data_IF_199255588493
#
_entry.id   IF_199255588493
#
_cell.length_a   1.000
_cell.length_b   1.000
_cell.length_c   1.000
_cell.angle_alpha   90.00
_cell.angle_beta   90.00
_cell.angle_gamma   90.00
#
_symmetry.space_group_name_H-M   'P 1'
#
loop_
_entity.id
_entity.type
_entity.pdbx_description
1 polymer ?
#
# COMPACT_ATOMS: atom_id res chain seq x y z
N UNK A 1 -12.00 -61.91 -5.93
CA UNK A 1 -12.94 -62.03 -7.14
C UNK A 1 -12.73 -63.51 -7.80
N UNK A 2 -13.17 -64.27 -7.79
CA UNK A 2 -13.49 -65.88 -8.66
C UNK A 2 -13.51 -65.52 -10.31
N UNK A 3 -12.03 -65.95 -10.63
CA UNK A 3 -12.02 -66.13 -12.01
C UNK A 3 -12.47 -67.49 -12.49
N UNK A 4 -13.68 -67.19 -13.11
CA UNK A 4 -14.07 -68.34 -13.67
C UNK A 4 -13.55 -68.78 -14.84
N UNK A 5 -12.97 -70.21 -14.82
CA UNK A 5 -11.90 -70.83 -15.84
C UNK A 5 -12.81 -71.76 -17.02
N UNK A 6 -14.03 -70.91 -17.47
CA UNK A 6 -14.99 -72.06 -18.51
C UNK A 6 -15.72 -71.36 -18.97
N UNK A 7 -15.31 -70.87 -20.27
CA UNK A 7 -16.25 -69.79 -20.93
C UNK A 7 -15.47 -69.16 -21.65
N UNK A 8 -14.36 -69.65 -22.61
CA UNK A 8 -13.46 -68.74 -24.11
C UNK A 8 -13.32 -67.28 -24.45
N UNK A 9 -13.47 -66.42 -23.17
CA UNK A 9 -13.09 -65.30 -23.58
C UNK A 9 -12.05 -64.84 -22.60
N UNK A 10 -10.69 -64.55 -23.11
CA UNK A 10 -9.54 -64.40 -22.44
C UNK A 10 -9.85 -62.63 -22.41
N UNK A 11 -10.26 -62.30 -20.71
CA UNK A 11 -10.10 -60.75 -21.07
C UNK A 11 -8.74 -60.30 -20.85
N UNK A 12 -8.30 -59.33 -21.80
CA UNK A 12 -6.53 -59.05 -22.69
C UNK A 12 -6.69 -57.94 -21.62
N UNK A 13 -7.90 -57.08 -21.37
CA UNK A 13 -7.42 -55.74 -20.77
C UNK A 13 -7.62 -55.91 -19.41
N UNK A 14 -8.45 -56.46 -18.98
CA UNK A 14 -8.92 -56.46 -17.30
C UNK A 14 -6.70 -57.45 -16.91
N UNK A 15 -6.46 -57.90 -17.46
CA UNK A 15 -4.96 -58.73 -17.61
C UNK A 15 -4.04 -57.68 -17.69
N UNK A 16 -4.06 -56.63 -18.43
CA UNK A 16 -2.90 -55.60 -19.08
C UNK A 16 -3.30 -54.56 -17.36
N UNK A 17 -4.55 -54.38 -17.24
CA UNK A 17 -4.81 -53.59 -15.87
C UNK A 17 -3.89 -54.01 -14.73
N UNK A 18 -4.25 -55.46 -14.14
CA UNK A 18 -3.92 -55.76 -13.32
C UNK A 18 -2.37 -56.03 -12.88
N UNK A 19 -1.55 -55.98 -14.11
CA UNK A 19 -0.25 -55.67 -14.39
C UNK A 19 0.55 -54.85 -14.45
N UNK A 20 -0.14 -53.89 -14.95
CA UNK A 20 -0.23 -52.18 -14.89
C UNK A 20 0.05 -51.80 -13.21
N UNK A 21 -0.92 -52.61 -12.34
CA UNK A 21 -0.99 -51.77 -11.18
C UNK A 21 0.05 -52.70 -10.51
N UNK A 22 0.39 -54.17 -10.87
CA UNK A 22 0.96 -54.59 -10.11
C UNK A 22 2.81 -53.92 -9.78
N UNK A 23 3.12 -53.74 -11.79
CA UNK A 23 4.34 -52.87 -11.80
C UNK A 23 4.25 -51.30 -11.08
N UNK A 24 3.33 -50.97 -10.59
CA UNK A 24 3.22 -49.70 -10.03
C UNK A 24 3.65 -50.09 -8.46
N UNK A 25 2.71 -51.13 -7.99
CA UNK A 25 3.32 -50.70 -6.57
C UNK A 25 4.63 -51.48 -6.27
N UNK A 26 5.16 -52.17 -7.59
CA UNK A 26 6.50 -52.62 -6.87
C UNK A 26 7.39 -51.67 -7.18
N UNK A 27 7.25 -50.93 -8.29
CA UNK A 27 7.92 -49.74 -8.09
C UNK A 27 7.95 -48.56 -6.95
N UNK A 28 6.69 -48.65 -6.23
CA UNK A 28 6.55 -47.57 -5.25
C UNK A 28 7.27 -48.31 -3.66
N UNK A 29 6.99 -49.59 -3.77
CA UNK A 29 7.64 -50.39 -2.91
C UNK A 29 9.24 -50.24 -2.95
N UNK A 30 10.24 -50.68 -3.55
CA UNK A 30 11.59 -50.12 -3.78
C UNK A 30 12.29 -48.74 -3.62
N UNK A 31 11.28 -47.83 -3.90
CA UNK A 31 11.01 -46.47 -4.07
C UNK A 31 11.25 -46.10 -2.31
N UNK A 32 10.41 -46.53 -1.76
CA UNK A 32 10.08 -46.39 -0.47
C UNK A 32 11.06 -47.23 0.61
N UNK A 33 11.72 -48.21 -0.18
CA UNK A 33 12.35 -48.98 0.88
C UNK A 33 14.01 -48.52 0.63
N UNK A 34 14.41 -47.95 -0.87
CA UNK A 34 15.56 -47.08 -1.10
C UNK A 34 15.67 -45.85 0.07
N UNK A 35 14.59 -45.35 0.21
CA UNK A 35 14.57 -43.96 0.85
C UNK A 35 14.68 -44.73 2.48
N UNK A 36 13.97 -45.54 2.66
CA UNK A 36 14.23 -45.91 3.75
C UNK A 36 15.90 -46.22 4.56
N UNK A 37 16.11 -46.54 3.51
CA UNK A 37 17.70 -47.00 3.86
C UNK A 37 18.41 -46.07 3.87
N UNK A 38 18.05 -44.64 3.20
CA UNK A 38 18.96 -43.88 2.95
C UNK A 38 18.31 -42.58 3.91
N UNK A 39 17.00 -42.79 4.16
CA UNK A 39 16.92 -41.80 5.69
C UNK A 39 17.33 -42.19 7.12
N UNK A 40 17.64 -43.32 7.34
CA UNK A 40 18.16 -44.34 8.43
C UNK A 40 19.73 -43.43 8.83
N UNK A 41 20.36 -43.04 7.59
CA UNK A 41 21.72 -42.71 7.58
C UNK A 41 21.57 -40.99 7.73
N UNK A 42 20.60 -40.14 7.17
CA UNK A 42 20.56 -39.16 6.78
C UNK A 42 19.36 -37.82 7.71
N UNK A 43 18.49 -38.99 8.59
CA UNK A 43 17.56 -38.18 8.82
C UNK A 43 18.06 -37.59 10.89
N UNK A 44 18.20 -36.47 11.00
CA UNK A 44 18.26 -36.51 12.75
C UNK A 44 17.39 -36.63 13.92
N UNK A 45 16.24 -37.37 13.02
CA UNK A 45 14.82 -37.38 14.13
C UNK A 45 13.65 -38.20 13.40
N UNK A 46 13.23 -38.82 14.16
CA UNK A 46 12.00 -39.51 13.44
C UNK A 46 10.77 -39.41 12.53
N UNK A 47 10.65 -37.89 12.98
CA UNK A 47 9.75 -36.95 12.24
C UNK A 47 10.13 -36.73 10.53
N UNK A 48 11.76 -36.30 10.81
CA UNK A 48 12.34 -36.27 9.50
C UNK A 48 12.27 -37.45 8.91
N UNK A 49 13.20 -38.53 9.24
CA UNK A 49 12.77 -39.98 8.94
C UNK A 49 11.75 -40.45 8.07
N UNK A 50 10.44 -40.19 8.76
CA UNK A 50 8.56 -40.77 8.53
C UNK A 50 8.85 -39.50 7.45
N UNK A 51 9.01 -38.10 7.11
CA UNK A 51 8.66 -37.24 6.23
C UNK A 51 9.54 -37.73 4.74
N UNK A 52 10.66 -38.13 5.02
CA UNK A 52 11.46 -38.59 3.70
C UNK A 52 10.85 -40.17 3.50
N UNK A 53 10.86 -40.70 4.09
CA UNK A 53 9.91 -42.43 3.57
C UNK A 53 8.68 -41.94 3.00
N UNK A 54 7.52 -41.21 3.81
CA UNK A 54 6.33 -40.01 2.79
C UNK A 54 6.88 -39.72 1.34
N UNK A 55 7.65 -38.71 1.45
CA UNK A 55 8.15 -38.30 0.19
C UNK A 55 8.86 -39.13 -1.07
N UNK A 56 9.11 -40.69 -0.74
CA UNK A 56 9.85 -41.35 -1.59
C UNK A 56 8.96 -41.86 -3.12
N UNK A 57 7.55 -41.38 -3.60
CA UNK A 57 7.17 -41.32 -4.60
C UNK A 57 6.81 -40.27 -5.58
N UNK A 58 7.35 -39.27 -5.30
CA UNK A 58 7.90 -37.62 -5.54
C UNK A 58 8.48 -37.57 -6.99
N UNK A 59 7.75 -37.49 -8.14
CA UNK A 59 8.89 -36.83 -9.03
C UNK A 59 9.49 -35.87 -8.69
N UNK A 60 10.70 -35.92 -9.29
CA UNK A 60 11.79 -34.60 -8.98
C UNK A 60 10.78 -33.55 -9.97
N UNK A 61 11.41 -32.48 -9.76
CA UNK A 61 10.87 -31.52 -10.75
C UNK A 61 11.87 -30.87 -12.01
N UNK A 62 11.05 -31.61 -13.13
CA UNK A 62 11.37 -30.92 -14.29
C UNK A 62 12.56 -29.82 -14.37
N UNK A 63 13.63 -29.02 -14.71
CA UNK A 63 14.18 -28.19 -15.00
C UNK A 63 13.50 -27.04 -16.26
N UNK A 64 12.06 -27.52 -16.95
CA UNK A 64 11.45 -27.36 -17.98
C UNK A 64 10.04 -26.77 -16.82
N UNK A 65 9.92 -27.70 -15.70
CA UNK A 65 8.57 -26.84 -14.77
C UNK A 65 8.83 -26.27 -13.91
N UNK A 66 10.76 -25.90 -12.89
CA UNK A 66 11.28 -24.65 -12.97
C UNK A 66 11.30 -23.26 -14.05
N UNK A 67 11.73 -23.52 -14.88
CA UNK A 67 11.44 -22.21 -15.53
C UNK A 67 9.88 -22.28 -16.10
N UNK A 68 9.09 -23.07 -16.12
CA UNK A 68 7.65 -22.74 -16.07
C UNK A 68 7.16 -22.32 -14.85
N UNK A 69 7.76 -22.11 -13.45
CA UNK A 69 7.43 -21.75 -12.54
C UNK A 69 7.88 -20.39 -12.00
N UNK A 70 9.01 -20.00 -13.00
CA UNK A 70 9.35 -18.84 -12.63
C UNK A 70 8.63 -17.97 -13.73
N UNK A 71 8.32 -18.51 -14.65
CA UNK A 71 7.92 -18.08 -16.16
C UNK A 71 6.04 -17.47 -16.06
N UNK A 72 5.59 -18.67 -15.46
CA UNK A 72 4.30 -18.49 -14.55
C UNK A 72 4.26 -17.25 -13.92
N UNK A 73 3.68 -16.55 -14.32
CA UNK A 73 4.00 -15.11 -13.62
C UNK A 73 3.74 -15.33 -11.82
N UNK A 74 4.64 -14.88 -11.51
CA UNK A 74 4.60 -14.18 -10.41
C UNK A 74 2.61 -13.02 -9.94
N UNK A 75 1.50 -13.91 -10.56
CA UNK A 75 0.57 -13.62 -9.96
C UNK A 75 0.10 -13.95 -9.06
N UNK A 76 0.89 -12.81 -7.81
CA UNK A 76 0.29 -12.06 -7.10
C UNK A 76 -1.08 -11.81 -7.58
N UNK A 77 -2.27 -11.38 -7.08
CA UNK A 77 -3.59 -11.31 -6.89
C UNK A 77 -3.28 -9.53 -6.92
N UNK A 78 -3.37 -8.99 -8.11
CA UNK A 78 -3.36 -7.74 -8.57
C UNK A 78 -4.59 -7.99 -9.17
N UNK A 79 -5.51 -7.42 -8.39
CA UNK A 79 -6.89 -7.56 -8.48
C UNK A 79 -7.32 -5.82 -9.59
N UNK A 80 -6.29 -5.64 -10.53
CA UNK A 80 -6.49 -4.43 -11.42
C UNK A 80 -5.99 -4.94 -12.89
N UNK A 81 -7.20 -5.24 -13.08
CA UNK A 81 -7.09 -5.19 -15.04
C UNK A 81 -8.13 -4.42 -14.93
N UNK A 82 -8.80 -3.08 -14.23
CA UNK A 82 -8.93 -2.36 -15.79
C UNK A 82 -7.84 -2.14 -16.72
N UNK A 83 -8.48 -1.80 -17.47
CA UNK A 83 -8.25 -2.13 -19.26
C UNK A 83 -6.92 -0.36 -18.92
N UNK A 84 -5.95 -0.51 -19.44
CA UNK A 84 -5.02 0.60 -19.54
C UNK A 84 -3.47 0.44 -20.99
N UNK A 85 -3.98 0.30 -22.19
CA UNK A 85 -2.19 0.56 -22.64
C UNK A 85 -2.25 1.77 -22.46
N UNK A 86 -0.78 1.09 -22.10
CA UNK A 86 0.38 1.95 -21.79
C UNK A 86 1.48 1.19 -22.31
N UNK A 87 2.26 1.99 -23.46
CA UNK A 87 3.74 2.00 -24.04
C UNK A 87 4.74 1.84 -22.85
N UNK A 88 5.11 0.00 -23.34
CA UNK A 88 6.69 0.15 -22.73
C UNK A 88 7.70 0.76 -22.50
N UNK A 89 7.94 2.04 -22.30
CA UNK A 89 9.22 2.87 -21.56
C UNK A 89 10.12 2.08 -20.49
N UNK A 90 10.78 1.54 -21.02
CA UNK A 90 12.21 1.00 -20.41
C UNK A 90 12.29 1.85 -18.65
N UNK A 91 12.05 1.01 -17.82
CA UNK A 91 12.27 2.21 -16.17
C UNK A 91 13.99 2.80 -16.45
N UNK A 92 13.53 3.96 -16.29
CA UNK A 92 14.59 4.92 -16.29
C UNK A 92 14.94 4.60 -14.54
N UNK A 93 16.39 4.43 -14.52
CA UNK A 93 17.23 4.00 -13.35
C UNK A 93 16.86 5.76 -12.45
N UNK A 94 15.75 5.77 -11.72
CA UNK A 94 15.69 7.08 -11.45
C UNK A 94 16.65 7.69 -9.92
N UNK A 95 17.27 8.62 -10.81
CA UNK A 95 18.06 9.52 -10.27
C UNK A 95 17.60 10.09 -9.04
N UNK A 96 18.01 9.72 -7.73
CA UNK A 96 16.97 10.32 -6.27
C UNK A 96 17.14 11.47 -5.68
N UNK A 97 17.50 12.64 -6.17
CA UNK A 97 17.30 13.89 -6.82
C UNK A 97 16.61 14.91 -7.13
N UNK A 98 16.31 14.21 -8.35
CA UNK A 98 15.83 15.11 -9.40
C UNK A 98 14.03 14.13 -9.33
N UNK A 99 13.65 13.46 -8.96
CA UNK A 99 12.23 12.64 -9.21
C UNK A 99 11.84 14.09 -8.21
N UNK A 100 11.71 14.84 -6.86
CA UNK A 100 10.99 15.69 -6.57
C UNK A 100 11.07 16.83 -7.46
N UNK A 101 11.41 16.54 -8.66
CA UNK A 101 10.87 18.40 -8.99
C UNK A 101 10.12 18.15 -10.01
N UNK A 102 9.32 17.13 -10.10
CA UNK A 102 8.74 16.23 -11.42
C UNK A 102 7.31 16.34 -10.40
N UNK A 103 6.32 16.42 -11.02
CA UNK A 103 4.95 16.11 -10.15
C UNK A 103 4.62 14.83 -10.35
N UNK A 104 4.05 14.00 -9.79
CA UNK A 104 3.82 12.64 -9.38
C UNK A 104 2.73 12.17 -10.55
N UNK A 105 2.99 11.33 -11.02
CA UNK A 105 1.76 10.90 -12.03
C UNK A 105 0.98 9.46 -11.37
N UNK A 106 1.17 9.21 -10.85
CA UNK A 106 0.64 8.13 -9.50
C UNK A 106 1.15 8.33 -7.82
N UNK A 107 -0.28 7.27 -7.24
CA UNK A 107 -0.28 7.52 -6.04
C UNK A 107 1.85 6.68 -5.61
N UNK A 108 1.51 5.96 -6.04
CA UNK A 108 2.73 4.80 -5.32
C UNK A 108 4.13 5.61 -6.16
N UNK A 109 4.26 6.75 -7.08
CA UNK A 109 5.26 7.63 -7.32
C UNK A 109 5.50 8.70 -6.39
N UNK A 110 3.89 9.13 -5.94
CA UNK A 110 4.29 10.27 -4.94
C UNK A 110 4.75 9.42 -4.14
N UNK A 111 4.46 8.59 -3.42
CA UNK A 111 4.41 8.00 -1.49
C UNK A 111 6.34 7.64 -2.01
N UNK A 112 7.11 6.97 -3.14
CA UNK A 112 8.29 6.32 -3.22
C UNK A 112 9.00 8.31 -3.02
N UNK A 113 8.80 8.87 -3.94
CA UNK A 113 9.47 10.16 -4.00
C UNK A 113 9.30 11.08 -2.43
N UNK A 114 8.13 11.18 -2.13
CA UNK A 114 8.04 11.49 -0.55
C UNK A 114 8.78 11.24 0.52
N UNK A 115 9.10 9.85 0.61
CA UNK A 115 10.20 9.58 1.46
C UNK A 115 11.18 9.17 1.07
N UNK A 116 12.13 8.79 -0.38
CA UNK A 116 13.46 8.80 -0.59
C UNK A 116 13.95 9.86 -0.96
N UNK A 117 12.96 10.98 -1.47
CA UNK A 117 13.80 12.57 -2.12
C UNK A 117 13.15 13.67 -0.84
N UNK A 118 12.69 13.40 -0.83
CA UNK A 118 11.74 14.90 0.96
C UNK A 118 12.51 14.69 1.97
N UNK A 119 13.66 14.48 2.24
CA UNK A 119 14.47 14.16 3.89
C UNK A 119 14.25 15.56 4.25
N UNK A 120 13.45 16.36 4.26
CA UNK A 120 13.39 18.20 5.21
C UNK A 120 12.18 18.82 4.83
N UNK A 121 11.46 18.65 5.73
CA UNK A 121 10.32 19.70 5.84
C UNK A 121 10.21 20.41 4.90
N UNK A 122 11.06 21.46 4.82
CA UNK A 122 11.04 22.76 3.41
C UNK A 122 11.09 21.66 1.67
N UNK A 123 11.78 20.74 1.53
CA UNK A 123 11.73 19.67 0.48
C UNK A 123 10.11 18.73 0.68
N UNK A 124 9.86 18.85 1.39
CA UNK A 124 8.11 18.01 1.76
C UNK A 124 7.36 18.76 0.72
N UNK A 125 7.23 20.00 1.75
CA UNK A 125 6.69 21.34 1.56
C UNK A 125 6.43 21.80 0.03
N UNK A 126 7.65 21.74 -0.65
CA UNK A 126 7.81 22.30 -1.93
C UNK A 126 7.56 21.00 -2.99
N UNK A 127 7.59 19.95 -2.83
CA UNK A 127 6.92 18.76 -3.48
C UNK A 127 5.41 18.79 -3.04
N UNK A 128 4.82 18.98 -2.49
CA UNK A 128 2.87 19.69 -2.20
C UNK A 128 2.99 20.34 -2.71
N UNK A 129 3.23 21.50 -2.71
CA UNK A 129 3.16 22.90 -3.49
C UNK A 129 3.19 22.58 -5.03
N UNK A 130 4.33 21.36 -5.50
CA UNK A 130 4.08 21.07 -6.91
C UNK A 130 3.06 20.16 -7.23
N UNK A 131 2.82 19.47 -5.93
CA UNK A 131 1.47 18.37 -6.49
C UNK A 131 -0.10 19.11 -6.34
N UNK A 132 0.14 20.14 -5.71
CA UNK A 132 -1.68 20.95 -5.69
C UNK A 132 -2.56 19.76 -5.42
N UNK A 133 -3.37 20.61 -4.59
CA UNK A 133 -4.95 19.72 -3.89
C UNK A 133 -5.41 19.12 -4.84
N UNK A 134 -6.11 19.48 -5.99
CA UNK A 134 -6.55 18.91 -6.76
C UNK A 134 -5.69 17.42 -7.49
N UNK A 135 -4.75 17.82 -7.55
CA UNK A 135 -3.92 16.23 -7.99
C UNK A 135 -3.42 15.30 -7.05
N UNK A 136 -3.35 15.92 -6.13
CA UNK A 136 -3.29 15.14 -4.59
C UNK A 136 -4.99 14.41 -3.93
N UNK A 137 -6.02 14.98 -4.62
CA UNK A 137 -7.24 14.18 -4.70
C UNK A 137 -7.55 12.92 -6.06
N UNK A 138 -7.22 13.35 -7.11
CA UNK A 138 -7.05 12.16 -7.59
C UNK A 138 -5.41 11.13 -8.15
N UNK A 139 -4.77 11.56 -7.41
CA UNK A 139 -3.61 10.29 -6.77
C UNK A 139 -4.53 9.38 -5.82
N UNK A 140 -5.27 9.92 -4.69
CA UNK A 140 -5.37 9.44 -3.49
C UNK A 140 -6.85 9.13 -3.50
N UNK A 141 -7.54 9.53 -5.17
CA UNK A 141 -9.06 9.36 -4.73
C UNK A 141 -9.85 7.65 -4.21
N UNK A 142 -8.79 6.84 -4.53
CA UNK A 142 -9.27 5.52 -3.88
C UNK A 142 -9.18 5.39 -2.11
N UNK A 143 -7.56 6.02 -1.63
CA UNK A 143 -7.41 5.70 -0.56
C UNK A 143 -6.32 6.67 -0.32
N UNK A 144 -6.43 7.32 0.84
CA UNK A 144 -5.04 7.83 1.67
C UNK A 144 -4.89 7.13 2.82
N UNK A 145 -3.81 6.57 2.93
CA UNK A 145 -2.78 5.98 4.26
C UNK A 145 -2.61 6.86 5.49
N UNK A 146 -3.17 6.20 6.52
CA UNK A 146 -3.09 7.01 7.58
C UNK A 146 -1.24 7.70 8.27
N UNK A 147 -0.83 7.46 8.19
CA UNK A 147 0.23 7.62 8.17
C UNK A 147 1.05 8.75 7.14
N UNK A 148 0.73 8.43 6.08
CA UNK A 148 0.80 9.17 4.53
C UNK A 148 -0.04 10.61 5.39
N UNK A 149 -0.98 10.69 5.37
CA UNK A 149 -1.78 11.48 6.32
C UNK A 149 -1.29 12.49 6.99
N UNK A 150 -0.71 12.01 7.91
CA UNK A 150 -0.57 12.33 9.05
C UNK A 150 1.14 13.38 9.01
N UNK A 151 1.81 12.68 8.34
CA UNK A 151 3.02 13.33 7.69
C UNK A 151 2.61 14.34 6.83
N UNK A 152 1.33 14.20 6.29
CA UNK A 152 1.04 15.89 5.58
C UNK A 152 0.91 16.57 6.15
N UNK A 153 -0.02 16.67 7.20
CA UNK A 153 -0.28 17.44 8.67
C UNK A 153 0.72 17.78 9.09
N UNK A 154 1.35 17.29 9.66
CA UNK A 154 2.98 17.64 10.15
C UNK A 154 3.35 18.47 8.99
N UNK A 155 3.77 18.26 7.89
CA UNK A 155 4.41 19.21 7.05
C UNK A 155 3.52 20.48 7.00
N UNK A 156 2.58 20.60 6.61
CA UNK A 156 1.85 21.82 7.00
C UNK A 156 2.04 22.70 8.00
N UNK A 157 1.86 21.86 9.25
CA UNK A 157 1.76 22.48 10.82
C UNK A 157 3.91 23.06 10.92
N UNK A 158 4.52 22.17 10.41
CA UNK A 158 6.11 22.83 10.35
C UNK A 158 6.28 24.25 9.83
N UNK A 159 5.39 24.43 8.36
CA UNK A 159 5.63 25.48 7.46
C UNK A 159 5.47 26.75 8.10
N UNK A 160 4.35 26.48 8.90
CA UNK A 160 3.74 27.77 10.01
C UNK A 160 5.40 28.11 10.88
N UNK A 161 5.87 27.90 11.28
CA UNK A 161 6.97 27.98 12.08
C UNK A 161 8.36 28.86 11.18
N UNK A 162 7.88 28.40 10.14
CA UNK A 162 8.97 28.91 9.35
C UNK A 162 8.45 30.17 8.45
N UNK A 163 7.53 30.39 8.61
CA UNK A 163 6.69 31.97 7.64
C UNK A 163 6.38 33.19 8.28
N UNK A 164 6.13 33.48 9.71
CA UNK A 164 6.07 34.40 10.20
C UNK A 164 6.48 34.28 11.64
N UNK A 165 8.18 34.37 11.73
CA UNK A 165 8.56 34.27 12.87
C UNK A 165 8.78 35.26 13.88
N UNK A 166 8.11 36.58 13.23
CA UNK A 166 8.36 37.93 14.10
C UNK A 166 6.89 38.60 13.48
N UNK A 167 5.98 38.42 13.20
CA UNK A 167 5.03 38.95 13.34
C UNK A 167 5.03 39.96 12.33
N UNK A 168 5.66 39.67 11.27
CA UNK A 168 5.63 41.01 10.41
C UNK A 168 4.59 40.76 8.96
N UNK A 169 4.19 42.31 8.88
CA UNK A 169 3.39 42.68 8.05
C UNK A 169 3.34 42.09 6.26
N UNK A 170 4.57 42.07 5.85
CA UNK A 170 5.11 41.68 4.70
C UNK A 170 4.87 39.77 4.78
N UNK A 171 5.22 39.03 6.10
CA UNK A 171 5.34 38.04 5.98
C UNK A 171 3.53 37.41 6.48
N UNK A 172 2.70 37.91 6.79
CA UNK A 172 1.19 37.74 7.05
C UNK A 172 0.85 37.49 5.78
N UNK A 173 1.15 37.90 4.65
CA UNK A 173 0.48 37.90 3.35
C UNK A 173 1.03 36.24 2.78
N UNK A 174 2.35 36.00 3.13
CA UNK A 174 3.08 34.50 2.64
C UNK A 174 2.19 33.63 4.44
N UNK A 175 1.60 34.16 5.05
CA UNK A 175 0.88 32.94 5.88
C UNK A 175 -0.21 32.98 5.36
N UNK A 176 -1.08 33.94 5.18
CA UNK A 176 -2.65 33.97 4.79
C UNK A 176 -2.33 33.01 3.75
N UNK A 177 -1.61 33.19 2.50
CA UNK A 177 -1.61 32.18 1.07
C UNK A 177 -1.34 30.88 1.43
N UNK A 178 -0.78 30.47 2.72
CA UNK A 178 0.19 29.06 3.68
C UNK A 178 -1.51 28.46 3.86
N UNK A 179 -2.29 29.61 4.27
CA UNK A 179 -3.69 28.63 4.99
C UNK A 179 -4.22 28.62 3.88
N UNK A 180 -4.80 29.24 3.08
CA UNK A 180 -5.51 28.84 1.88
C UNK A 180 -5.15 27.99 1.43
N UNK A 181 -3.87 27.43 1.10
CA UNK A 181 -3.13 26.11 0.53
C UNK A 181 -3.65 24.87 1.58
N UNK A 182 -3.25 25.16 2.56
CA UNK A 182 -3.78 24.25 4.07
C UNK A 182 -5.25 23.68 4.30
N UNK A 183 -6.00 25.08 3.80
CA UNK A 183 -7.37 24.54 3.99
C UNK A 183 -7.47 23.76 2.31
N UNK A 184 -7.29 24.03 1.76
CA UNK A 184 -8.02 23.20 0.10
C UNK A 184 -6.72 21.82 0.02
N UNK A 185 -5.62 21.38 1.02
CA UNK A 185 -4.97 20.33 0.83
C UNK A 185 -6.33 19.52 2.19
N UNK A 186 -6.60 19.99 3.46
CA UNK A 186 -7.45 18.96 4.27
C UNK A 186 -9.10 18.86 2.71
N UNK A 187 -8.95 20.00 2.34
CA UNK A 187 -10.61 19.83 1.98
C UNK A 187 -10.19 18.53 0.81
N UNK A 188 -9.17 18.47 -0.06
CA UNK A 188 -8.55 17.12 -1.08
C UNK A 188 -8.55 16.18 -0.43
N UNK A 189 -7.85 15.92 1.02
CA UNK A 189 -8.11 14.99 1.91
C UNK A 189 -9.13 14.39 2.55
N UNK A 190 -10.47 14.92 2.72
CA UNK A 190 -11.40 14.73 3.02
C UNK A 190 -12.14 13.93 2.14
N UNK A 191 -11.94 14.65 0.96
CA UNK A 191 -12.56 14.00 -0.56
C UNK A 191 -12.27 12.86 -0.67
N UNK A 192 -11.54 12.22 -0.10
CA UNK A 192 -10.44 10.81 -0.79
C UNK A 192 -12.04 9.51 -0.30
N UNK A 193 -11.87 8.36 -1.10
CA UNK A 193 -12.67 7.49 -0.84
C UNK A 193 -13.13 6.30 0.66
N UNK A 194 -11.99 6.55 0.99
CA UNK A 194 -11.91 5.75 2.72
C UNK A 194 -11.70 6.83 3.87
N UNK A 195 -11.65 8.04 3.40
CA UNK A 195 -11.51 9.02 4.66
C UNK A 195 -11.75 8.26 5.93
N UNK A 196 -13.15 8.68 5.93
CA UNK A 196 -13.69 8.24 7.42
C UNK A 196 -13.13 6.97 8.28
N UNK A 197 -12.33 6.21 7.81
CA UNK A 197 -12.34 4.65 8.09
C UNK A 197 -10.83 5.41 8.30
N UNK A 198 -9.79 5.82 7.36
CA UNK A 198 -8.80 7.02 7.82
C UNK A 198 -8.76 7.16 8.84
N UNK A 199 -9.56 7.86 9.32
CA UNK A 199 -9.95 8.70 11.07
C UNK A 199 -10.07 8.02 11.63
N UNK A 200 -10.77 6.94 11.70
CA UNK A 200 -11.10 5.64 12.96
C UNK A 200 -10.05 5.50 13.78
N UNK A 201 -9.12 5.59 12.34
CA UNK A 201 -7.52 4.32 13.05
C UNK A 201 -6.52 5.59 13.55
N UNK A 202 -7.05 7.09 13.34
CA UNK A 202 -6.03 7.97 14.27
C UNK A 202 -5.72 7.73 15.81
N UNK A 203 -4.07 7.75 15.68
CA UNK A 203 -4.02 7.65 17.45
C UNK A 203 -4.35 9.00 18.32
N UNK A 204 -4.75 9.24 19.41
CA UNK A 204 -4.72 10.33 19.80
C UNK A 204 -3.59 11.44 20.06
N UNK A 205 -2.50 10.77 19.19
CA UNK A 205 -0.94 12.01 19.61
C UNK A 205 -1.30 12.47 18.09
N UNK A 206 -2.07 11.77 16.76
CA UNK A 206 -2.36 12.38 15.63
C UNK A 206 -3.79 13.49 15.51
N UNK A 207 -4.20 12.99 16.18
CA UNK A 207 -5.45 14.30 16.54
C UNK A 207 -5.07 15.31 17.06
N UNK A 208 -4.27 15.30 17.88
CA UNK A 208 -3.41 16.42 18.90
C UNK A 208 -2.56 17.42 17.90
N UNK A 209 -2.33 16.79 16.95
CA UNK A 209 -1.49 17.55 15.73
C UNK A 209 -1.87 18.38 14.46
N UNK A 210 -3.58 17.36 14.34
CA UNK A 210 -4.58 17.92 13.75
C UNK A 210 -5.11 18.79 14.34
N UNK A 211 -5.51 19.07 15.65
CA UNK A 211 -6.14 19.92 16.36
C UNK A 211 -5.51 21.13 16.39
N UNK A 212 -3.83 21.30 16.54
CA UNK A 212 -3.01 21.99 16.50
C UNK A 212 -2.97 22.56 15.14
N UNK A 213 -2.99 22.23 14.20
CA UNK A 213 -3.22 22.36 12.85
C UNK A 213 -4.29 23.99 13.03
N UNK A 214 -5.46 23.09 12.89
CA UNK A 214 -6.76 23.95 12.90
C UNK A 214 -7.19 24.98 13.96
N UNK A 215 -6.13 25.01 14.92
CA UNK A 215 -6.17 25.97 15.90
C UNK A 215 -5.26 27.23 14.87
N UNK A 216 -3.94 26.63 14.73
CA UNK A 216 -3.75 27.71 13.84
C UNK A 216 -3.82 28.23 12.83
N UNK A 217 -5.17 27.31 12.27
CA UNK A 217 -5.55 28.32 10.57
C UNK A 217 -7.13 29.22 11.32
N UNK A 218 -7.32 28.55 12.29
CA UNK A 218 -8.59 29.85 13.27
C UNK A 218 -8.19 30.84 13.45
N UNK A 219 -6.37 30.72 13.99
CA UNK A 219 -5.83 32.09 14.57
C UNK A 219 -5.64 32.98 13.39
N UNK A 220 -5.50 32.57 12.34
CA UNK A 220 -4.40 33.30 11.45
C UNK A 220 -5.94 34.05 10.90
N UNK A 221 -6.90 33.16 10.40
CA UNK A 221 -8.85 33.43 9.67
C UNK A 221 -8.78 34.63 10.59
N UNK A 222 -9.20 34.49 11.83
CA UNK A 222 -9.57 35.29 13.12
C UNK A 222 -8.79 37.13 12.57
N UNK A 223 -7.49 36.64 12.75
CA UNK A 223 -6.63 38.15 12.29
C UNK A 223 -6.98 38.57 10.76
N UNK A 224 -7.02 37.85 10.08
CA UNK A 224 -7.69 37.60 8.31
C UNK A 224 -9.06 39.03 8.46
N UNK A 225 -10.22 38.36 9.20
CA UNK A 225 -11.47 39.08 9.63
C UNK A 225 -11.52 40.84 10.27
N UNK A 226 -10.21 40.33 11.45
CA UNK A 226 -10.38 42.14 11.53
C UNK A 226 -9.55 43.11 10.68
N UNK A 227 -8.85 42.61 9.53
CA UNK A 227 -8.65 43.66 8.21
C UNK A 227 -9.61 43.68 7.66
N UNK A 228 -10.66 42.81 7.66
CA UNK A 228 -12.30 43.28 6.51
C UNK A 228 -12.29 42.65 5.27
N UNK A 229 -11.51 41.51 5.31
CA UNK A 229 -11.55 40.71 4.14
C UNK A 229 -12.56 40.09 4.16
N UNK A 230 -13.78 39.95 2.84
CA UNK A 230 -14.73 39.09 2.72
C UNK A 230 -14.44 38.32 2.72
N UNK A 231 -12.99 37.32 2.16
CA UNK A 231 -12.33 36.37 1.33
C UNK A 231 -12.45 35.65 3.04
N UNK A 232 -12.22 35.97 3.99
CA UNK A 232 -11.86 35.44 5.30
C UNK A 232 -13.14 34.95 6.02
N UNK A 233 -14.45 34.93 5.64
CA UNK A 233 -15.76 34.72 5.73
C UNK A 233 -15.75 33.56 4.91
N UNK A 234 -15.53 33.43 3.82
CA UNK A 234 -15.74 31.63 3.09
C UNK A 234 -14.66 31.21 3.81
N UNK A 235 -13.45 31.26 4.12
CA UNK A 235 -12.74 30.12 4.34
C UNK A 235 -12.86 30.13 5.72
N UNK A 236 -13.30 30.72 6.38
CA UNK A 236 -14.06 30.02 8.01
C UNK A 236 -15.10 29.35 7.68
N UNK A 237 -16.06 29.70 7.36
CA UNK A 237 -16.82 28.41 6.93
C UNK A 237 -16.69 27.06 5.73
N UNK A 238 -15.91 27.59 5.86
CA UNK A 238 -15.18 25.93 4.88
C UNK A 238 -14.32 25.09 5.91
N UNK A 239 -13.73 25.94 6.30
CA UNK A 239 -12.98 25.38 7.67
C UNK A 239 -13.86 24.76 9.08
N UNK A 240 -15.17 25.35 9.31
CA UNK A 240 -15.89 24.89 10.11
C UNK A 240 -16.39 23.85 9.34
N UNK A 241 -16.57 23.31 8.20
CA UNK A 241 -17.01 22.20 8.01
C UNK A 241 -16.39 21.25 7.90
N UNK A 242 -15.21 21.68 7.88
CA UNK A 242 -13.71 20.40 7.42
C UNK A 242 -13.40 19.94 9.21
N UNK A 243 -13.93 21.35 9.85
CA UNK A 243 -13.49 20.39 11.49
C UNK A 243 -14.52 19.43 12.01
N UNK A 244 -16.02 19.94 11.44
CA UNK A 244 -16.94 19.06 11.70
C UNK A 244 -16.60 17.02 11.04
N UNK A 245 -16.10 17.45 9.80
CA UNK A 245 -15.92 16.38 8.62
C UNK A 245 -14.72 15.40 9.32
N UNK A 246 -13.99 16.48 9.82
CA UNK A 246 -12.29 16.03 10.88
C UNK A 246 -13.09 14.91 12.21
N UNK A 247 -14.29 15.16 12.47
CA UNK A 247 -14.93 14.37 13.75
C UNK A 247 -14.15 15.10 15.08
N UNK A 248 -13.78 16.67 14.58
CA UNK A 248 -13.11 16.99 15.78
C UNK A 248 -14.15 17.67 17.02
N UNK A 249 -13.94 17.63 18.27
CA UNK A 249 -14.25 18.26 19.45
C UNK A 249 -14.21 19.91 19.14
N UNK A 250 -15.26 20.88 18.42
CA UNK A 250 -15.54 22.10 18.53
C UNK A 250 -14.54 22.83 19.65
N UNK A 251 -13.68 23.34 19.74
CA UNK A 251 -13.03 24.02 20.74
C UNK A 251 -14.59 25.24 21.34
N UNK A 252 -14.76 25.42 22.66
CA UNK A 252 -15.31 26.18 23.68
C UNK A 252 -15.41 27.28 23.19
N UNK A 253 -15.72 28.04 22.26
CA UNK A 253 -15.96 29.80 21.95
C UNK A 253 -15.45 30.57 23.17
N UNK A 254 -14.48 30.82 23.43
CA UNK A 254 -13.82 31.78 25.02
C UNK A 254 -14.81 32.68 24.65
N UNK A 255 -15.79 32.60 25.66
CA UNK A 255 -16.47 33.92 26.38
C UNK A 255 -15.70 34.83 26.94
#
# INVERSE_FOLDING_TARGET
MTTSIYGGAFDTAALQQELAQALEEDRKYKLTDEMKKRAIHTAGSYDEFRNFVLCADLKPVSSKELQNLSRSARKRNRGFLGDATTTTSRGKTLQGKRDASVPPATSVEFVRTWHRSCTTQATKYAYLELTTPARLQALFSAELGTDLLFQLVACLNAQFVDLNPHDEIDDFERELAHVAFSIDMLDAMAKTGRFNLTLAFLEPSQLFQLQALFTRLYEVVDRQRHHGDDVAAGQSAVLDALHVAYEMPVAPATA
#
